data_IF_421374882083
#
_entry.id   IF_421374882083
#
_cell.length_a   1.000
_cell.length_b   1.000
_cell.length_c   1.000
_cell.angle_alpha   90.00
_cell.angle_beta   90.00
_cell.angle_gamma   90.00
#
_symmetry.space_group_name_H-M   'P 1'
#
loop_
_entity.id
_entity.type
_entity.pdbx_description
1 polymer ?
#
# COMPACT_ATOMS: atom_id res chain seq x y z
N UNK A 1 -12.18 11.67 -3.88
CA UNK A 1 -10.83 12.58 -2.83
C UNK A 1 -9.60 11.64 -3.51
N UNK A 2 -9.03 12.68 -4.52
CA UNK A 2 -7.44 12.12 -4.39
C UNK A 2 -6.13 11.98 -3.29
N UNK A 3 -5.49 11.87 -3.38
CA UNK A 3 -4.29 11.95 -2.47
C UNK A 3 -3.68 13.53 -2.76
N UNK A 4 -4.08 14.38 -1.31
CA UNK A 4 -3.82 15.72 -1.32
C UNK A 4 -2.34 16.40 -1.93
N UNK A 5 -2.39 17.49 -2.26
CA UNK A 5 -1.44 17.73 -2.43
C UNK A 5 -0.52 18.11 -1.36
N UNK A 6 0.56 18.00 -1.17
CA UNK A 6 1.68 17.29 0.18
C UNK A 6 1.54 16.77 1.05
N UNK A 7 0.65 15.67 0.35
CA UNK A 7 0.50 13.86 0.67
C UNK A 7 0.85 12.98 -0.10
N UNK A 8 1.82 11.69 -0.20
CA UNK A 8 2.07 10.66 -0.80
C UNK A 8 2.11 9.66 -0.80
N UNK A 9 1.43 8.74 -1.24
CA UNK A 9 1.12 7.23 -0.54
C UNK A 9 2.55 6.50 -0.78
N UNK A 10 2.90 5.86 0.36
CA UNK A 10 4.25 5.34 0.16
C UNK A 10 4.21 3.70 0.42
N UNK A 11 4.89 2.77 -0.49
CA UNK A 11 4.61 1.22 -0.45
C UNK A 11 6.32 1.24 -0.09
N UNK A 12 6.71 0.65 1.11
CA UNK A 12 8.06 0.32 1.28
C UNK A 12 8.22 -1.85 1.82
N UNK A 13 9.28 -1.89 1.30
CA UNK A 13 9.30 -3.51 1.23
C UNK A 13 10.10 -3.53 1.52
N UNK A 14 10.74 -4.48 2.78
CA UNK A 14 12.81 -5.01 2.86
C UNK A 14 12.64 -6.23 2.91
N UNK A 15 13.83 -6.94 2.34
CA UNK A 15 13.84 -8.56 2.31
C UNK A 15 14.68 -8.55 1.27
N UNK A 16 15.17 -9.60 0.68
CA UNK A 16 16.17 -10.56 0.25
C UNK A 16 15.50 -11.16 -0.75
N UNK A 17 15.25 -11.64 -2.27
CA UNK A 17 14.66 -12.39 -3.28
C UNK A 17 13.33 -12.47 -2.86
N UNK A 18 13.13 -13.78 -3.05
CA UNK A 18 11.33 -13.73 -2.20
C UNK A 18 11.33 -13.37 -1.04
N UNK A 19 11.79 -13.39 0.15
CA UNK A 19 11.47 -13.03 1.07
C UNK A 19 11.59 -12.00 1.13
N UNK A 20 10.42 -11.30 2.10
CA UNK A 20 9.88 -10.19 2.90
C UNK A 20 10.00 -10.32 3.90
N UNK A 21 11.08 -9.48 4.68
CA UNK A 21 10.78 -9.61 6.26
C UNK A 21 9.93 -8.30 6.64
N UNK A 22 9.89 -7.40 6.03
CA UNK A 22 8.39 -5.81 6.33
C UNK A 22 8.08 -5.62 4.91
N UNK A 23 7.14 -5.28 5.36
CA UNK A 23 6.70 -4.46 4.19
C UNK A 23 5.25 -3.58 4.85
N UNK A 24 5.11 -2.49 4.25
CA UNK A 24 4.23 -1.32 5.01
C UNK A 24 4.10 -0.93 3.64
N UNK A 25 2.59 0.38 3.77
CA UNK A 25 2.27 1.47 2.70
C UNK A 25 1.30 2.39 4.22
N UNK A 26 1.24 3.46 3.15
CA UNK A 26 0.38 4.34 4.23
C UNK A 26 0.81 5.46 3.12
N UNK A 27 -0.02 6.81 4.10
CA UNK A 27 -0.18 8.11 3.25
C UNK A 27 1.11 8.48 4.15
N UNK A 28 1.92 9.35 3.34
CA UNK A 28 2.88 10.75 4.59
C UNK A 28 2.44 11.51 4.25
N UNK A 29 1.70 12.62 5.03
CA UNK A 29 1.47 14.15 4.86
C UNK A 29 2.98 15.03 5.13
N UNK A 30 3.23 15.81 4.16
CA UNK A 30 4.17 17.06 5.11
C UNK A 30 3.45 18.24 5.18
N UNK A 31 3.83 18.94 5.88
CA UNK A 31 3.22 20.31 6.54
C UNK A 31 1.86 20.64 5.99
N UNK A 32 1.68 21.42 5.31
CA UNK A 32 0.13 22.44 5.21
C UNK A 32 -1.01 20.73 4.90
N UNK A 33 -0.25 20.15 3.77
CA UNK A 33 -0.95 19.04 3.80
C UNK A 33 -1.85 17.91 4.47
N UNK A 34 -1.01 18.04 5.85
CA UNK A 34 -1.57 17.57 6.56
C UNK A 34 -2.90 18.21 7.39
N UNK A 35 -3.15 19.47 7.27
CA UNK A 35 -3.89 20.54 8.05
C UNK A 35 -5.37 20.12 7.50
N UNK A 36 -5.15 19.67 5.84
CA UNK A 36 -6.71 19.68 5.49
C UNK A 36 -6.75 17.92 5.00
N UNK A 37 -5.62 16.97 4.76
CA UNK A 37 -5.59 15.84 4.92
C UNK A 37 -7.19 14.87 6.35
N UNK A 38 -7.83 14.13 5.04
CA UNK A 38 -8.68 13.45 6.24
C UNK A 38 -9.20 12.04 5.22
N UNK A 39 -8.85 10.88 5.57
CA UNK A 39 -8.88 9.77 4.50
C UNK A 39 -10.28 9.09 5.59
N UNK A 40 -11.13 9.15 5.56
CA UNK A 40 -12.88 8.17 5.54
C UNK A 40 -12.64 6.98 5.53
N UNK A 41 -12.91 5.71 5.70
CA UNK A 41 -13.96 4.68 5.17
C UNK A 41 -12.73 4.28 4.19
N UNK A 42 -11.16 3.93 4.99
CA UNK A 42 -10.14 3.98 4.12
C UNK A 42 -9.79 2.66 4.10
N UNK A 43 -8.49 2.13 3.53
CA UNK A 43 -7.93 0.32 3.77
C UNK A 43 -7.14 0.51 2.65
N UNK A 44 -6.31 -0.26 3.20
CA UNK A 44 -5.17 -0.46 2.33
C UNK A 44 -4.94 -2.25 1.72
N UNK A 45 -4.99 -2.21 0.52
CA UNK A 45 -4.53 -3.56 0.02
C UNK A 45 -3.29 -3.75 -0.70
N UNK A 46 -2.32 -4.75 -0.26
CA UNK A 46 -1.25 -5.28 -1.07
C UNK A 46 -1.50 -6.13 -2.09
N UNK A 47 -0.78 -6.36 -2.92
CA UNK A 47 -0.88 -7.56 -4.49
C UNK A 47 0.08 -7.87 -4.84
N UNK A 48 0.23 -9.17 -4.93
CA UNK A 48 1.38 -9.87 -5.78
C UNK A 48 1.48 -10.62 -7.16
N UNK A 49 1.62 -10.00 -8.05
CA UNK A 49 1.83 -10.83 -9.55
C UNK A 49 3.30 -11.13 -9.99
N UNK A 50 3.30 -12.36 -10.43
CA UNK A 50 4.09 -13.28 -10.99
C UNK A 50 4.88 -11.83 -12.28
N UNK A 51 5.85 -12.21 -13.07
CA UNK A 51 6.31 -11.63 -14.09
C UNK A 51 5.92 -11.83 -15.14
N UNK A 52 4.33 -11.77 -15.60
CA UNK A 52 3.53 -11.93 -16.97
C UNK A 52 2.26 -11.30 -16.25
N UNK A 53 2.47 -10.31 -15.03
CA UNK A 53 1.70 -9.80 -14.11
C UNK A 53 0.21 -10.55 -13.93
N UNK A 54 0.12 -11.74 -13.56
CA UNK A 54 -0.94 -12.22 -13.40
C UNK A 54 -0.58 -12.18 -11.69
N UNK A 55 -2.05 -11.75 -11.49
CA UNK A 55 -2.16 -11.64 -9.49
C UNK A 55 -2.45 -13.07 -9.11
N UNK A 56 -1.43 -13.14 -8.41
CA UNK A 56 -1.65 -14.33 -7.24
C UNK A 56 -2.22 -14.43 -6.29
N UNK A 57 -2.24 -13.46 -5.66
CA UNK A 57 -2.28 -12.64 -3.96
C UNK A 57 -2.55 -11.71 -3.75
N UNK A 58 -3.87 -11.12 -3.18
CA UNK A 58 -4.36 -9.97 -2.46
C UNK A 58 -4.19 -10.29 -1.12
N UNK A 59 -3.85 -9.52 -0.38
CA UNK A 59 -3.36 -9.33 1.57
C UNK A 59 -4.47 -7.87 1.52
N UNK A 60 -5.67 -8.25 1.60
CA UNK A 60 -7.11 -7.27 1.73
C UNK A 60 -6.87 -6.57 3.22
N UNK A 61 -6.75 -5.17 3.37
CA UNK A 61 -6.94 -4.62 4.60
C UNK A 61 -8.48 -4.65 5.24
N UNK A 62 -8.41 -4.49 6.65
CA UNK A 62 -9.83 -4.11 7.09
C UNK A 62 -10.01 -2.33 6.71
N UNK A 63 -11.46 -2.40 6.40
CA UNK A 63 -11.73 -1.07 6.24
C UNK A 63 -12.02 -0.42 7.65
N UNK A 64 -11.49 0.67 7.19
CA UNK A 64 -11.82 1.78 8.78
C UNK A 64 -12.16 2.89 8.47
N UNK A 65 -13.27 2.78 9.66
CA UNK A 65 -14.40 4.01 9.05
C UNK A 65 -13.83 5.38 9.47
N UNK A 66 -13.16 5.19 10.61
CA UNK A 66 -12.67 6.67 11.11
C UNK A 66 -11.96 7.16 10.30
N UNK A 67 -11.48 8.42 9.93
CA UNK A 67 -11.20 9.60 9.61
C UNK A 67 -9.39 9.65 9.86
N UNK A 68 -8.64 9.46 9.00
CA UNK A 68 -7.37 9.24 9.83
C UNK A 68 -6.25 10.33 8.99
N UNK A 69 -5.80 11.00 8.76
CA UNK A 69 -4.37 11.84 8.27
C UNK A 69 -3.36 11.59 7.73
N UNK A 70 -2.40 10.08 8.09
CA UNK A 70 -1.96 9.49 7.93
C UNK A 70 -2.56 7.33 7.64
N UNK A 71 -3.30 7.17 7.19
CA UNK A 71 -3.77 5.62 7.11
C UNK A 71 -2.16 4.94 6.82
N UNK A 72 -2.23 3.89 7.59
CA UNK A 72 -0.79 3.34 7.47
C UNK A 72 -1.30 2.03 7.62
N UNK A 73 -0.58 0.78 7.20
CA UNK A 73 -0.78 -0.65 7.18
C UNK A 73 0.25 -1.66 7.39
N UNK A 74 0.78 -2.21 8.32
CA UNK A 74 1.71 -3.11 8.04
C UNK A 74 0.99 -4.58 7.42
N UNK A 75 2.20 -5.55 6.70
CA UNK A 75 1.70 -6.93 6.44
C UNK A 75 2.77 -7.72 6.96
N UNK A 76 2.72 -9.17 7.39
CA UNK A 76 3.12 -10.05 7.80
C UNK A 76 4.54 -10.19 7.13
N UNK A 77 5.20 -10.40 7.38
CA UNK A 77 6.54 -11.15 7.14
C UNK A 77 6.25 -12.57 6.06
N UNK A 78 6.74 -12.33 4.52
CA UNK A 78 6.26 -13.66 3.90
C UNK A 78 7.40 -14.26 2.88
N UNK A 79 7.18 -15.03 2.54
CA UNK A 79 8.06 -15.96 1.35
C UNK A 79 6.94 -15.87 -0.10
N UNK A 80 7.44 -14.85 -0.78
CA UNK A 80 6.61 -15.06 -2.14
C UNK A 80 6.71 -16.04 -3.12
N UNK A 81 5.72 -17.16 -3.15
CA UNK A 81 6.43 -18.66 -4.35
C UNK A 81 6.80 -18.20 -5.70
N UNK A 82 6.65 -16.80 -6.52
CA UNK A 82 7.20 -16.05 -6.93
C UNK A 82 7.61 -14.84 -7.37
N UNK A 83 8.50 -14.84 -8.17
CA UNK A 83 8.96 -13.34 -8.23
C UNK A 83 7.74 -12.58 -9.11
N UNK A 84 8.10 -11.37 -9.40
CA UNK A 84 7.24 -10.49 -10.21
C UNK A 84 6.87 -8.96 -9.27
N UNK A 85 5.76 -8.45 -8.85
CA UNK A 85 5.53 -7.22 -8.45
C UNK A 85 4.85 -7.42 -7.21
N UNK A 86 5.43 -6.59 -6.38
CA UNK A 86 4.42 -6.18 -4.80
C UNK A 86 3.81 -5.08 -5.01
N UNK A 87 2.67 -4.78 -5.06
CA UNK A 87 1.92 -3.19 -5.16
C UNK A 87 1.05 -3.31 -3.84
N UNK A 88 1.10 -2.18 -3.31
CA UNK A 88 0.13 -1.38 -1.99
C UNK A 88 -0.99 -0.80 -3.12
N UNK A 89 -2.44 -0.51 -2.68
CA UNK A 89 -3.35 0.69 -3.02
C UNK A 89 -3.97 1.38 -1.57
N UNK A 90 -4.10 1.84 -1.51
CA UNK A 90 -4.85 2.66 -0.58
C UNK A 90 -6.22 2.96 -1.33
N UNK A 91 -7.82 2.60 -1.29
CA UNK A 91 -9.14 3.05 -1.20
C UNK A 91 -9.39 3.64 0.20
N UNK A 92 -10.55 5.13 -0.58
CA UNK A 92 -11.11 5.93 0.15
C UNK A 92 -12.38 5.71 -0.29
N UNK A 93 -13.42 5.49 0.73
CA UNK A 93 -14.96 5.06 0.39
C UNK A 93 -14.79 4.24 -0.75
N UNK A 94 -14.01 2.91 -0.61
CA UNK A 94 -14.41 1.74 -1.77
C UNK A 94 -13.34 2.20 -2.54
N UNK A 95 -12.91 2.46 -3.42
CA UNK A 95 -12.80 3.48 -4.34
C UNK A 95 -11.09 3.87 -4.35
N UNK A 96 -10.02 2.91 -5.28
CA UNK A 96 -8.94 3.09 -5.43
C UNK A 96 -8.23 4.27 -5.54
N UNK A 97 -7.59 5.09 -4.91
CA UNK A 97 -7.17 6.79 -4.96
C UNK A 97 -5.32 7.03 -5.36
N UNK A 98 -5.04 5.66 -4.94
CA UNK A 98 -3.11 5.77 -5.36
C UNK A 98 -2.90 4.68 -5.22
N UNK A 99 -1.38 4.15 -5.61
CA UNK A 99 -0.89 2.96 -5.41
C UNK A 99 0.88 2.97 -6.01
N UNK A 100 1.75 2.12 -4.79
CA UNK A 100 2.99 2.06 -5.49
C UNK A 100 3.14 0.89 -5.47
N UNK A 101 4.05 0.40 -6.44
CA UNK A 101 4.54 -1.16 -6.38
C UNK A 101 6.19 -1.20 -6.57
N UNK A 102 6.44 -2.36 -5.87
CA UNK A 102 8.30 -2.71 -6.71
C UNK A 102 8.85 -4.32 -7.45
N UNK A 103 9.28 -4.12 -8.13
CA UNK A 103 9.74 -5.26 -8.95
C UNK A 103 10.35 -6.26 -8.06
N UNK A 104 10.12 -7.23 -7.33
CA UNK A 104 10.83 -8.35 -6.95
C UNK A 104 11.65 -9.34 -7.70
N UNK A 105 12.45 -8.95 -8.23
CA UNK A 105 13.28 -9.57 -9.06
C UNK A 105 14.78 -10.85 -8.40
N UNK A 106 15.37 -11.43 -8.70
CA UNK A 106 16.08 -11.73 -8.26
C UNK A 106 17.44 -11.25 -8.20
#
# INVERSE_FOLDING_TARGET
MKVPTGCMFTHIIRGEGKTITYQNAGVDCGFVGALNAGFCNWRIDFTYADTDNKIYRTSRGKTHTECKINPMRDNAPQKLPRYGKACAYIHVNGVRRAGQCHHITK
#
